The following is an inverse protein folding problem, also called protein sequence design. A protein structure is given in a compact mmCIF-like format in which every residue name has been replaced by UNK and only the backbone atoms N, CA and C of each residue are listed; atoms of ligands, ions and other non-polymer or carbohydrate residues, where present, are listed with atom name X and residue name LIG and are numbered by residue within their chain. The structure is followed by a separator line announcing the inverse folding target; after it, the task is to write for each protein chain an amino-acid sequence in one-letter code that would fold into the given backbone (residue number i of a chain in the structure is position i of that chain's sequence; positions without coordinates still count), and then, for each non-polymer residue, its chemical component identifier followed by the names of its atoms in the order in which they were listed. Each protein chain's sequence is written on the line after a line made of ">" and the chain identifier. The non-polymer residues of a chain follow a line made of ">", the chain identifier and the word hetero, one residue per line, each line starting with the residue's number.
data_IF_604095475661
#
_entry.id   IF_604095475661
#
_cell.length_a   1.000
_cell.length_b   1.000
_cell.length_c   1.000
_cell.angle_alpha   90.00
_cell.angle_beta   90.00
_cell.angle_gamma   90.00
#
_symmetry.space_group_name_H-M   'P 1'
#
loop_
_entity.id
_entity.type
_entity.pdbx_description
1 polymer ?
#
# COMPACT_ATOMS: atom_id res chain seq x y z
N UNK A 1 0.12 22.90 0.65
CA UNK A 1 1.42 22.31 0.58
C UNK A 1 1.21 21.42 -1.16
N UNK A 2 2.07 21.75 -2.00
CA UNK A 2 2.30 21.12 -3.06
C UNK A 2 2.22 19.43 -3.34
N UNK A 3 1.61 19.29 -4.13
CA UNK A 3 1.76 17.41 -4.23
C UNK A 3 1.47 17.32 -5.49
N UNK A 4 1.81 17.84 -6.39
CA UNK A 4 1.79 17.92 -7.88
C UNK A 4 2.71 16.62 -8.72
N UNK A 5 3.80 16.66 -7.89
CA UNK A 5 4.18 15.19 -8.02
C UNK A 5 4.20 13.88 -7.55
N UNK A 6 2.68 13.62 -7.09
CA UNK A 6 2.05 12.25 -6.28
C UNK A 6 1.22 12.18 -7.39
N UNK A 7 1.33 10.56 -7.33
CA UNK A 7 0.15 9.81 -8.46
C UNK A 7 -0.51 9.23 -7.51
N UNK A 8 -2.09 8.55 -6.99
CA UNK A 8 -2.76 8.43 -6.41
C UNK A 8 -3.21 6.96 -6.52
N UNK A 9 -2.93 5.60 -5.89
CA UNK A 9 -3.61 5.03 -6.42
C UNK A 9 -4.61 4.13 -5.35
N UNK A 10 -5.84 4.48 -5.03
CA UNK A 10 -6.39 3.75 -3.94
C UNK A 10 -7.74 2.53 -4.50
N UNK A 11 -8.33 1.97 -3.24
CA UNK A 11 -9.33 1.14 -3.61
C UNK A 11 -9.21 0.03 -2.23
N UNK A 12 -10.37 -0.91 -2.20
CA UNK A 12 -10.23 -1.42 -0.80
C UNK A 12 -9.60 -2.59 -0.77
N UNK A 13 -8.70 -3.67 0.17
CA UNK A 13 -8.46 -4.61 0.31
C UNK A 13 -8.43 -5.59 -0.56
N UNK A 14 -6.78 -6.19 -1.57
CA UNK A 14 -6.71 -7.18 -2.74
C UNK A 14 -7.68 -6.51 -3.99
N UNK A 15 -7.65 -5.18 -4.20
CA UNK A 15 -8.02 -4.78 -5.29
C UNK A 15 -6.97 -4.63 -6.43
N UNK A 16 -5.31 -5.26 -5.91
CA UNK A 16 -4.43 -5.36 -7.09
C UNK A 16 -3.61 -3.73 -7.09
N UNK A 17 -4.07 -2.99 -6.36
CA UNK A 17 -2.91 -1.82 -5.96
C UNK A 17 -1.61 -1.74 -5.93
N UNK A 18 -1.10 -2.72 -4.98
CA UNK A 18 0.25 -2.40 -4.91
C UNK A 18 0.93 -3.46 -6.29
N UNK A 19 0.08 -3.83 -6.96
CA UNK A 19 0.89 -4.72 -8.01
C UNK A 19 0.98 -3.75 -9.10
N UNK A 20 -0.14 -2.90 -9.15
CA UNK A 20 -0.43 -1.92 -10.55
C UNK A 20 0.95 -0.89 -10.14
N UNK A 21 1.07 -0.45 -8.45
CA UNK A 21 1.94 0.68 -8.49
C UNK A 21 3.29 0.63 -8.81
N UNK A 22 3.49 -1.09 -8.06
CA UNK A 22 5.00 -1.24 -8.88
C UNK A 22 5.06 -1.68 -10.06
N UNK A 23 4.35 -2.19 -10.59
CA UNK A 23 4.17 -1.71 -12.31
C UNK A 23 4.76 -0.68 -13.08
N UNK A 24 3.97 0.55 -12.42
CA UNK A 24 3.77 1.91 -13.04
C UNK A 24 5.71 2.31 -12.68
N UNK A 25 6.10 2.59 -10.58
CA UNK A 25 7.16 2.68 -10.51
C UNK A 25 8.08 2.00 -11.31
N UNK A 26 8.61 0.79 -11.69
CA UNK A 26 9.67 0.17 -12.08
C UNK A 26 9.29 0.52 -13.94
N UNK A 27 8.28 0.29 -14.62
CA UNK A 27 8.32 0.98 -16.10
C UNK A 27 8.24 2.69 -16.07
N UNK A 28 8.38 3.61 -15.30
CA UNK A 28 8.76 5.23 -15.81
C UNK A 28 9.73 5.17 -14.63
N UNK A 29 10.13 4.54 -13.80
CA UNK A 29 11.04 5.34 -12.87
C UNK A 29 10.86 5.95 -11.87
N UNK A 30 9.13 5.61 -11.65
CA UNK A 30 8.74 6.44 -10.31
C UNK A 30 8.98 5.91 -9.07
N UNK A 31 9.08 7.06 -7.98
CA UNK A 31 9.34 6.66 -6.25
C UNK A 31 8.37 5.60 -5.97
N UNK A 32 8.27 4.35 -5.41
CA UNK A 32 6.86 3.72 -5.07
C UNK A 32 6.73 4.12 -3.56
N UNK A 33 5.57 4.56 -2.63
CA UNK A 33 5.19 4.88 -1.60
C UNK A 33 4.21 3.84 -1.42
N UNK A 34 4.46 2.87 -0.39
CA UNK A 34 2.98 2.11 0.05
C UNK A 34 2.96 2.45 1.19
N UNK A 35 1.65 2.74 1.55
CA UNK A 35 1.12 3.14 2.75
C UNK A 35 1.34 1.90 4.20
N UNK A 36 1.05 0.64 3.60
CA UNK A 36 1.36 -0.55 4.55
C UNK A 36 2.65 -0.76 5.14
N UNK A 37 4.12 -0.27 4.03
CA UNK A 37 4.88 -0.37 4.38
C UNK A 37 5.47 0.76 5.32
N UNK A 38 4.70 0.84 5.95
CA UNK A 38 4.74 2.32 6.90
C UNK A 38 3.74 2.48 8.54
N UNK A 39 3.07 1.54 8.22
CA UNK A 39 1.76 0.85 9.38
C UNK A 39 2.26 1.07 10.68
N UNK A 40 3.41 0.46 10.59
CA UNK A 40 3.90 0.68 12.12
C UNK A 40 5.04 1.74 12.37
N UNK A 41 5.88 2.39 12.08
CA UNK A 41 6.39 3.55 12.03
C UNK A 41 5.52 4.19 12.39
N UNK A 42 3.91 4.55 11.66
CA UNK A 42 2.74 5.30 11.67
C UNK A 42 2.26 5.08 13.13
N UNK A 43 2.15 3.96 13.52
CA UNK A 43 1.59 3.20 14.71
C UNK A 43 1.92 3.74 16.05
N UNK A 44 3.38 4.19 16.23
CA UNK A 44 3.13 4.96 17.20
C UNK A 44 3.65 6.17 17.51
N UNK A 45 3.03 7.17 16.22
CA UNK A 45 2.17 8.76 16.08
C UNK A 45 0.81 8.61 16.00
N UNK A 46 0.04 7.81 15.74
CA UNK A 46 -1.27 7.42 16.08
C UNK A 46 -2.10 7.74 17.05
N UNK A 47 -3.16 8.42 17.14
CA UNK A 47 -3.83 8.69 18.49
C UNK A 47 -3.95 6.97 19.04
N UNK A 48 -4.09 7.21 20.41
CA UNK A 48 -5.17 5.87 21.35
C UNK A 48 -6.33 5.96 20.13
N UNK A 49 -6.95 4.51 19.68
CA UNK A 49 -8.45 4.39 19.69
C UNK A 49 -8.48 3.29 20.37
N UNK A 50 -9.72 3.19 20.45
CA UNK A 50 -10.82 2.13 20.88
C UNK A 50 -10.33 1.06 20.17
N UNK A 51 -10.48 0.90 19.11
CA UNK A 51 -9.70 -0.58 18.66
C UNK A 51 -8.64 -0.97 19.21
N UNK A 52 -7.59 -0.37 19.63
CA UNK A 52 -6.75 -0.94 20.33
C UNK A 52 -6.22 -1.37 21.12
N UNK A 53 -7.54 -1.00 22.48
CA UNK A 53 -8.06 -2.02 23.61
C UNK A 53 -8.80 -2.87 23.54
N UNK A 54 -9.66 -2.97 22.04
CA UNK A 54 -10.28 -4.49 22.05
C UNK A 54 -9.30 -5.69 21.61
N UNK A 55 -9.76 -6.76 22.36
CA UNK A 55 -9.63 -8.05 21.96
C UNK A 55 -9.83 -8.59 20.67
N UNK A 56 -9.35 -9.74 20.17
CA UNK A 56 -9.66 -10.18 19.09
C UNK A 56 -11.00 -10.68 18.73
N UNK A 57 -11.88 -10.93 19.95
CA UNK A 57 -13.14 -11.32 19.71
C UNK A 57 -14.12 -9.70 19.39
N UNK A 58 -13.93 -9.00 20.26
CA UNK A 58 -14.74 -8.07 20.04
C UNK A 58 -14.16 -7.26 19.25
N UNK A 59 -13.19 -7.19 18.44
CA UNK A 59 -12.92 -6.45 17.42
C UNK A 59 -13.51 -6.75 16.00
N UNK A 60 -13.58 -8.78 15.90
CA UNK A 60 -14.15 -9.26 14.89
C UNK A 60 -15.29 -10.16 14.88
N UNK A 61 -14.94 -10.55 16.64
CA UNK A 61 -16.37 -11.59 16.35
C UNK A 61 -17.99 -10.64 16.69
N UNK A 62 -17.59 -10.06 17.50
CA UNK A 62 -18.80 -9.43 18.47
C UNK A 62 -18.84 -7.50 17.80
N UNK A 63 -18.29 -7.00 17.20
CA UNK A 63 -18.16 -5.89 16.88
C UNK A 63 -19.57 -6.37 15.34
N UNK A 64 -20.18 -5.25 15.01
CA UNK A 64 -20.68 -4.98 13.47
C UNK A 64 -19.82 -4.54 12.68
N UNK A 65 -20.10 -5.45 11.36
CA UNK A 65 -19.66 -4.71 9.84
C UNK A 65 -19.24 -3.02 9.77
N UNK A 66 -20.34 -2.69 10.77
CA UNK A 66 -20.59 -0.97 10.25
C UNK A 66 -19.22 -0.39 11.63
N UNK A 67 -19.39 -1.27 12.46
CA UNK A 67 -18.78 -0.45 13.53
C UNK A 67 -17.35 -0.75 13.19
N UNK A 68 -16.55 -1.82 12.56
CA UNK A 68 -15.20 -2.10 11.91
C UNK A 68 -15.46 -1.18 10.66
N UNK A 69 -16.46 -0.62 9.59
CA UNK A 69 -16.29 0.74 9.13
C UNK A 69 -16.04 1.57 9.35
N UNK A 70 -16.62 2.08 10.15
CA UNK A 70 -16.73 3.11 11.05
C UNK A 70 -15.09 3.64 11.47
N UNK A 71 -14.38 2.71 12.30
CA UNK A 71 -12.62 2.36 13.40
C UNK A 71 -12.18 2.28 11.76
N UNK A 72 -12.09 2.02 10.91
CA UNK A 72 -11.31 1.66 9.44
C UNK A 72 -11.19 2.64 8.97
N UNK A 73 -12.48 3.40 8.70
CA UNK A 73 -12.65 5.39 7.94
C UNK A 73 -11.58 5.96 9.01
N UNK A 74 -12.07 5.82 10.01
CA UNK A 74 -11.25 6.99 11.26
C UNK A 74 -10.07 7.42 10.75
N UNK A 75 -9.03 5.27 11.25
CA UNK A 75 -7.94 5.47 11.33
C UNK A 75 -7.14 5.74 10.50
N UNK A 76 -7.93 5.45 8.62
CA UNK A 76 -7.55 5.68 7.19
C UNK A 76 -7.48 7.09 7.46
N UNK A 77 -8.20 7.96 8.05
CA UNK A 77 -8.34 9.97 8.19
C UNK A 77 -6.93 10.25 8.71
N UNK A 78 -6.69 9.34 10.19
CA UNK A 78 -5.27 9.74 11.20
C UNK A 78 -3.97 9.02 10.46
N UNK A 79 -4.11 7.83 9.61
CA UNK A 79 -3.41 7.61 8.59
C UNK A 79 -3.12 8.26 7.71
N UNK A 80 -3.58 9.29 7.05
CA UNK A 80 -3.70 9.78 6.08
C UNK A 80 -2.34 11.42 6.59
N UNK A 81 -3.37 11.76 7.53
CA UNK A 81 -1.97 12.54 7.95
C UNK A 81 -0.79 12.42 7.78
N UNK A 82 -0.28 11.06 8.52
CA UNK A 82 0.67 10.81 8.35
C UNK A 82 1.64 10.73 7.07
N UNK A 83 0.79 9.67 6.16
CA UNK A 83 1.23 9.85 4.45
C UNK A 83 1.38 11.28 4.33
N UNK A 84 0.72 12.37 4.55
CA UNK A 84 0.95 13.48 4.07
C UNK A 84 2.09 14.15 4.72
N UNK A 85 2.68 13.88 5.84
CA UNK A 85 3.65 14.09 6.43
C UNK A 85 5.07 13.40 5.75
N UNK A 86 4.76 12.27 5.31
CA UNK A 86 5.96 11.42 4.82
C UNK A 86 6.20 12.07 3.63
N UNK A 87 4.96 11.99 2.68
CA UNK A 87 5.23 12.76 1.58
C UNK A 87 5.83 14.23 1.04
N UNK A 88 6.02 15.13 2.20
CA UNK A 88 6.54 16.19 2.67
C UNK A 88 8.27 16.32 2.58
N UNK A 89 8.74 14.82 2.96
CA UNK A 89 9.61 15.24 3.07
C UNK A 89 10.48 13.88 1.88
N UNK A 90 9.87 13.56 0.52
CA UNK A 90 9.48 13.24 -0.45
C UNK A 90 10.90 13.79 -1.26
N UNK A 91 11.51 13.82 -2.22
CA UNK A 91 12.06 14.28 -3.34
C UNK A 91 10.64 14.99 -3.84
N UNK A 92 10.60 16.18 -4.64
CA UNK A 92 9.81 16.04 -5.66
C UNK A 92 10.00 15.56 -7.27
N UNK A 93 11.51 14.98 -7.15
CA UNK A 93 11.58 13.99 -8.87
C UNK A 93 12.63 13.04 -8.63
N UNK A 94 12.15 11.76 -9.21
CA UNK A 94 10.46 11.87 -10.09
C UNK A 94 9.35 11.49 -9.36
N UNK A 95 8.27 12.01 -10.00
CA UNK A 95 7.11 11.85 -9.30
C UNK A 95 7.20 10.63 -8.45
N UNK A 96 6.10 10.84 -7.80
CA UNK A 96 5.85 9.21 -6.76
C UNK A 96 4.45 9.02 -6.99
N UNK A 97 4.58 7.34 -7.12
CA UNK A 97 3.28 6.41 -7.10
C UNK A 97 2.70 6.35 -5.67
N UNK A 98 2.09 6.21 -4.81
CA UNK A 98 1.16 6.66 -3.84
C UNK A 98 0.21 5.56 -3.98
N UNK A 99 0.37 4.51 -2.91
CA UNK A 99 -0.59 3.26 -2.91
C UNK A 99 -1.10 2.76 -1.23
N UNK A 100 -2.33 2.95 -1.36
CA UNK A 100 -2.81 2.26 0.12
C UNK A 100 -3.90 1.78 0.38
N UNK A 101 -4.98 1.33 1.19
CA UNK A 101 -6.18 1.18 1.44
C UNK A 101 -6.86 2.43 2.55
N UNK A 102 -5.82 2.98 2.94
CA UNK A 102 -6.42 4.05 3.91
C UNK A 102 -6.78 5.49 2.70
N UNK A 103 -6.43 5.63 1.57
CA UNK A 103 -6.75 6.81 0.63
C UNK A 103 -7.84 6.84 -0.11
N UNK A 104 -8.73 6.85 0.68
CA UNK A 104 -10.14 7.12 0.50
C UNK A 104 -10.13 8.51 -0.80
N UNK A 105 -11.62 8.07 -1.73
CA UNK A 105 -11.69 9.48 -2.46
C UNK A 105 -11.54 10.70 -1.93
N UNK A 106 -12.40 10.93 -0.64
CA UNK A 106 -12.66 11.97 -0.17
C UNK A 106 -11.64 12.87 0.50
N UNK A 107 -10.53 11.93 0.65
CA UNK A 107 -9.23 12.51 1.17
C UNK A 107 -8.15 12.78 0.00
N UNK A 108 -7.84 11.81 -0.67
CA UNK A 108 -6.84 12.11 -2.01
C UNK A 108 -8.04 13.67 -2.39
N UNK A 109 -8.91 13.97 -2.85
CA UNK A 109 -9.54 14.75 -3.23
C UNK A 109 -9.20 15.94 -2.22
N UNK A 110 -8.99 16.15 -1.45
CA UNK A 110 -8.72 17.44 -0.49
C UNK A 110 -7.84 17.94 -0.59
N UNK A 111 -6.73 17.25 -1.22
CA UNK A 111 -5.10 17.53 -1.62
C UNK A 111 -4.57 17.55 -2.93
N UNK A 112 -6.00 16.69 -3.98
CA UNK A 112 -5.30 16.72 -5.31
C UNK A 112 -5.41 18.29 -6.04
N UNK A 113 -4.37 18.02 -6.67
CA UNK A 113 -4.44 19.30 -7.85
C UNK A 113 -5.42 19.23 -9.07
N UNK A 114 -5.22 17.88 -9.54
CA UNK A 114 -5.43 18.02 -10.68
C UNK A 114 -6.44 16.30 -11.00
N UNK A 115 -8.21 15.63 -10.46
CA UNK A 115 -8.18 14.63 -11.04
C UNK A 115 -7.44 13.61 -11.57
N UNK A 116 -6.72 14.09 -12.71
CA UNK A 116 -6.03 13.10 -13.33
C UNK A 116 -4.83 12.14 -12.55
N UNK A 117 -4.69 13.03 -11.79
CA UNK A 117 -3.00 12.66 -10.86
C UNK A 117 -3.95 11.12 -9.43
N UNK A 118 -5.04 10.72 -9.62
CA UNK A 118 -5.55 10.09 -8.94
C UNK A 118 -7.07 8.84 -9.67
N UNK A 119 -6.24 7.68 -9.17
CA UNK A 119 -7.10 6.54 -9.51
C UNK A 119 -7.71 5.74 -8.59
N UNK A 120 -9.22 5.07 -8.24
CA UNK A 120 -9.62 3.96 -7.36
C UNK A 120 -9.86 2.76 -8.39
N UNK A 121 -9.31 1.53 -7.50
CA UNK A 121 -9.75 0.64 -8.24
C UNK A 121 -10.59 -0.43 -7.10
N UNK A 122 -11.79 -0.57 -7.79
CA UNK A 122 -13.00 -1.22 -7.90
C UNK A 122 -13.48 -2.65 -7.72
N UNK A 123 -12.81 -3.71 -6.52
CA UNK A 123 -12.77 -5.14 -7.70
C UNK A 123 -14.98 -5.25 -7.42
N UNK A 124 -14.77 -6.27 -8.41
CA UNK A 124 -16.77 -6.95 -8.46
C UNK A 124 -16.46 -7.14 -6.99
N UNK A 125 -18.16 -7.03 -6.69
CA UNK A 125 -18.38 -7.37 -5.10
C UNK A 125 -18.39 -8.61 -5.09
N UNK A 126 -18.79 -9.36 -6.01
CA UNK A 126 -19.65 -10.98 -5.65
C UNK A 126 -17.67 -11.67 -6.00
N UNK A 127 -17.21 -11.47 -6.86
CA UNK A 127 -15.75 -12.40 -6.64
C UNK A 127 -14.77 -11.78 -5.65
N UNK A 128 -15.00 -10.25 -4.94
CA UNK A 128 -14.11 -10.12 -3.94
C UNK A 128 -14.84 -10.72 -2.82
N UNK A 129 -16.25 -10.83 -2.64
CA UNK A 129 -16.43 -11.41 -0.89
C UNK A 129 -15.94 -13.38 -1.27
N UNK A 130 -15.72 -14.34 -2.60
CA UNK A 130 -15.45 -15.40 -2.64
C UNK A 130 -13.74 -15.20 -2.18
N UNK A 131 -13.51 -14.56 -2.69
CA UNK A 131 -12.13 -14.69 -2.67
C UNK A 131 -11.27 -14.30 -1.28
N UNK A 132 -12.52 -13.31 -0.12
CA UNK A 132 -12.49 -12.74 1.33
C UNK A 132 -12.79 -13.95 2.06
N UNK A 133 -13.83 -14.61 1.58
CA UNK A 133 -13.84 -16.21 2.37
C UNK A 133 -12.56 -17.00 2.46
N UNK A 134 -12.25 -17.83 1.25
CA UNK A 134 -11.40 -18.32 1.10
C UNK A 134 -9.94 -18.23 1.69
N UNK A 135 -10.08 -17.07 2.40
CA UNK A 135 -9.13 -16.88 3.54
C UNK A 135 -9.29 -17.69 5.08
N UNK A 136 -10.52 -18.59 4.93
CA UNK A 136 -10.31 -19.28 6.08
C UNK A 136 -10.75 -18.68 7.21
N UNK A 137 -11.13 -19.14 8.26
CA UNK A 137 -11.04 -18.14 9.62
C UNK A 137 -10.11 -17.43 10.09
N UNK A 138 -10.49 -16.25 10.62
CA UNK A 138 -9.49 -15.85 11.40
C UNK A 138 -8.84 -16.24 12.69
N UNK A 139 -7.67 -16.38 12.60
CA UNK A 139 -7.09 -17.34 13.58
C UNK A 139 -6.72 -15.94 15.36
N UNK A 140 -6.83 -16.84 16.66
CA UNK A 140 -6.98 -16.54 17.95
C UNK A 140 -8.21 -15.69 17.70
N UNK A 141 -9.61 -15.94 17.44
CA UNK A 141 -10.74 -15.52 18.17
C UNK A 141 -11.45 -17.01 18.45
N UNK A 142 -12.95 -16.40 19.33
CA UNK A 142 -13.26 -17.44 19.70
C UNK A 142 -14.05 -18.25 18.50
N UNK A 143 -14.76 -17.25 17.39
CA UNK A 143 -15.45 -18.03 16.52
C UNK A 143 -14.67 -17.59 15.27
N UNK A 144 -13.60 -18.07 14.39
CA UNK A 144 -12.48 -17.66 13.70
C UNK A 144 -13.66 -17.29 11.90
N UNK A 145 -14.86 -18.12 12.15
CA UNK A 145 -15.80 -18.60 10.74
C UNK A 145 -16.72 -17.05 10.97
N UNK A 146 -17.44 -16.29 11.99
CA UNK A 146 -17.98 -15.42 11.80
C UNK A 146 -17.04 -14.34 12.11
N UNK A 147 -16.02 -14.65 12.56
CA UNK A 147 -15.00 -13.58 12.75
C UNK A 147 -14.54 -13.23 11.06
N UNK A 148 -14.47 -14.18 10.55
CA UNK A 148 -14.32 -13.80 8.46
C UNK A 148 -14.93 -13.38 7.92
N UNK A 149 -16.77 -13.59 8.19
CA UNK A 149 -17.77 -13.27 7.69
C UNK A 149 -18.19 -11.60 7.95
N UNK A 150 -17.69 -11.79 8.96
CA UNK A 150 -17.75 -10.35 9.08
C UNK A 150 -16.85 -9.18 8.89
N UNK A 151 -15.42 -9.62 9.00
CA UNK A 151 -14.20 -8.47 8.67
C UNK A 151 -14.59 -8.80 6.92
N UNK A 152 -15.40 -10.24 5.72
CA UNK A 152 -15.37 -9.18 4.49
C UNK A 152 -17.26 -8.81 4.20
N UNK A 153 -17.81 -8.43 4.97
CA UNK A 153 -18.96 -7.41 5.05
C UNK A 153 -18.44 -6.29 4.93
N UNK A 154 -17.68 -5.57 6.12
CA UNK A 154 -16.85 -4.65 6.23
C UNK A 154 -15.71 -4.59 4.93
N UNK A 155 -15.25 -5.49 4.39
CA UNK A 155 -14.82 -5.30 3.35
C UNK A 155 -15.38 -5.04 1.99
N UNK A 156 -16.50 -5.13 1.58
CA UNK A 156 -17.68 -4.79 0.87
C UNK A 156 -18.06 -3.62 1.27
N UNK A 157 -18.48 -3.02 2.70
CA UNK A 157 -18.68 -1.87 2.80
C UNK A 157 -17.64 -0.65 2.64
N UNK A 158 -16.52 -1.23 2.54
CA UNK A 158 -15.42 -0.72 2.50
C UNK A 158 -15.55 0.23 1.14
N UNK A 159 -15.29 -1.19 -0.03
CA UNK A 159 -14.87 -1.35 -1.38
C UNK A 159 -16.90 0.01 -2.13
N UNK A 160 -17.55 -0.52 -1.46
CA UNK A 160 -18.91 0.11 -1.88
C UNK A 160 -18.59 1.87 -1.56
N UNK A 161 -17.66 2.11 0.07
CA UNK A 161 -17.58 3.61 -0.03
C UNK A 161 -16.77 4.24 -1.05
N UNK A 162 -15.53 3.35 -1.76
CA UNK A 162 -14.86 3.80 -2.47
C UNK A 162 -15.77 4.63 -4.22
N UNK A 163 -16.53 3.52 -4.48
CA UNK A 163 -17.07 3.58 -5.16
C UNK A 163 -18.13 4.64 -5.02
N UNK A 164 -18.92 5.16 -3.33
CA UNK A 164 -19.77 6.38 -3.94
C UNK A 164 -19.21 7.68 -3.84
N UNK A 165 -17.58 7.70 -2.81
CA UNK A 165 -17.31 8.58 -3.06
C UNK A 165 -16.30 8.84 -4.60
N UNK A 166 -15.54 8.21 -5.09
CA UNK A 166 -15.05 8.59 -6.73
C UNK A 166 -16.56 8.87 -7.34
N UNK A 167 -17.59 8.30 -7.31
CA UNK A 167 -18.43 8.78 -8.10
C UNK A 167 -19.06 10.25 -7.71
N UNK A 168 -19.29 10.60 -6.24
CA UNK A 168 -19.74 11.52 -5.85
C UNK A 168 -18.70 13.04 -6.68
N UNK A 169 -17.71 12.60 -6.37
CA UNK A 169 -16.33 13.59 -6.43
C UNK A 169 -16.18 13.30 -8.13
N UNK A 170 -16.33 12.66 -8.77
CA UNK A 170 -15.74 12.66 -10.39
C UNK A 170 -14.49 11.76 -10.51
N UNK A 171 -14.03 11.77 -9.46
CA UNK A 171 -12.80 10.70 -9.92
C UNK A 171 -13.00 9.68 -10.19
N UNK A 172 -11.24 9.21 -11.63
CA UNK A 172 -11.78 7.72 -12.34
C UNK A 172 -11.34 6.91 -10.90
N UNK A 173 -12.37 5.76 -11.55
CA UNK A 173 -12.32 4.70 -10.83
C UNK A 173 -12.17 3.49 -11.85
N UNK A 174 -11.52 2.64 -11.84
CA UNK A 174 -11.24 1.11 -12.76
C UNK A 174 -11.88 0.25 -11.97
N UNK A 175 -12.95 -0.79 -12.54
CA UNK A 175 -13.30 -1.95 -12.60
C UNK A 175 -12.40 -2.93 -12.47
N UNK A 176 -11.77 -3.57 -11.46
CA UNK A 176 -11.35 -4.86 -11.78
C UNK A 176 -11.48 -5.82 -12.21
N UNK A 177 -12.13 -6.39 -13.09
CA UNK A 177 -12.92 -6.84 -14.40
C UNK A 177 -11.69 -7.87 -14.87
N UNK A 178 -10.40 -7.51 -15.45
CA UNK A 178 -9.60 -7.95 -16.26
C UNK A 178 -8.24 -8.66 -15.35
N UNK A 179 -6.78 -9.30 -16.00
CA UNK A 179 -5.94 -10.04 -15.30
C UNK A 179 -5.36 -8.96 -15.49
N UNK A 180 -3.94 -9.46 -14.11
CA UNK A 180 -3.55 -8.08 -14.06
C UNK A 180 -2.77 -7.27 -15.06
N UNK A 181 -1.59 -8.02 -16.34
CA UNK A 181 -1.41 -7.69 -17.03
C UNK A 181 -2.08 -6.25 -18.06
N UNK A 182 -3.56 -6.71 -17.98
CA UNK A 182 -4.25 -5.52 -18.89
C UNK A 182 -4.73 -4.57 -17.64
N UNK A 183 -4.69 -4.93 -16.46
CA UNK A 183 -4.98 -3.90 -15.60
C UNK A 183 -4.19 -2.54 -15.11
N UNK A 184 -3.06 -3.22 -15.69
CA UNK A 184 -1.51 -2.66 -15.74
C UNK A 184 -1.51 -1.90 -16.76
N UNK A 185 -1.46 -2.13 -17.51
CA UNK A 185 -1.87 -1.48 -19.09
C UNK A 185 -3.32 0.28 -19.21
N UNK A 186 -4.25 -0.65 -18.82
CA UNK A 186 -4.97 0.14 -18.73
C UNK A 186 -4.66 1.64 -17.47
N UNK A 187 -4.08 1.57 -16.00
CA UNK A 187 -3.82 2.33 -15.48
C UNK A 187 -2.19 3.30 -16.05
N UNK A 188 -1.97 2.28 -17.00
CA UNK A 188 -0.58 3.30 -17.85
C UNK A 188 -1.15 4.30 -18.64
N UNK A 189 -1.97 3.80 -19.62
CA UNK A 189 -2.31 4.76 -20.30
C UNK A 189 -3.39 5.74 -19.30
N UNK A 190 -4.06 5.59 -18.56
CA UNK A 190 -4.67 6.63 -17.61
C UNK A 190 -3.50 7.34 -17.15
N UNK A 191 -2.23 7.45 -16.92
CA UNK A 191 -1.57 8.32 -16.28
C UNK A 191 -0.41 8.61 -16.76
N UNK A 192 -0.27 8.00 -18.06
CA UNK A 192 0.62 8.73 -19.18
C UNK A 192 1.11 10.00 -19.64
N UNK A 193 -0.30 10.47 -19.91
CA UNK A 193 0.02 12.13 -19.99
C UNK A 193 0.66 12.59 -18.47
N UNK A 194 0.19 12.52 -17.62
CA UNK A 194 1.09 13.15 -16.42
C UNK A 194 2.30 12.84 -16.15
N UNK A 195 2.48 11.31 -16.50
CA UNK A 195 3.96 10.66 -15.88
C UNK A 195 4.75 11.73 -17.52
N UNK A 196 4.52 11.64 -18.34
CA UNK A 196 5.26 11.86 -19.66
C UNK A 196 5.42 13.48 -19.35
N UNK A 197 5.33 14.34 -18.99
CA UNK A 197 5.05 15.86 -18.34
C UNK A 197 5.53 16.04 -17.27
N UNK A 198 5.64 14.81 -16.35
CA UNK A 198 6.64 14.95 -15.13
C UNK A 198 8.28 15.17 -15.12
N UNK A 199 8.63 15.16 -13.98
CA UNK A 199 10.52 15.62 -13.75
C UNK A 199 10.87 13.70 -13.86
N UNK A 200 11.86 13.71 -14.36
CA UNK A 200 12.48 12.34 -15.32
C UNK A 200 13.82 12.36 -14.29
N UNK A 201 14.62 13.24 -13.93
CA UNK A 201 15.96 13.17 -13.60
C UNK A 201 16.17 12.11 -12.25
N UNK A 202 16.79 11.31 -11.98
CA UNK A 202 16.82 10.15 -11.09
C UNK A 202 18.28 9.45 -10.75
N UNK A 203 18.68 9.55 -9.70
CA UNK A 203 19.78 8.73 -9.09
C UNK A 203 18.22 6.82 -8.28
N UNK A 204 18.17 6.09 -9.35
CA UNK A 204 17.30 5.16 -9.32
C UNK A 204 17.85 4.23 -8.11
N UNK A 205 19.19 4.14 -8.03
CA UNK A 205 19.89 3.21 -6.43
C UNK A 205 19.97 3.75 -6.06
N UNK A 206 19.46 5.40 -5.49
CA UNK A 206 19.14 5.76 -4.22
C UNK A 206 17.98 5.51 -4.15
N UNK A 207 17.20 5.74 -4.99
CA UNK A 207 15.23 5.86 -4.27
C UNK A 207 15.07 4.29 -4.55
N UNK A 208 15.48 3.27 -4.94
CA UNK A 208 15.74 1.75 -4.60
C UNK A 208 15.99 1.64 -3.31
N UNK A 209 17.27 1.62 -2.72
CA UNK A 209 17.76 1.95 -1.50
C UNK A 209 16.85 2.51 -0.27
N UNK A 210 16.22 3.50 -0.28
CA UNK A 210 15.45 4.31 0.59
C UNK A 210 14.11 3.42 0.29
N UNK A 211 13.37 2.90 -0.82
CA UNK A 211 12.43 2.00 -0.78
C UNK A 211 12.61 0.78 0.31
N UNK A 212 13.98 0.07 -0.29
CA UNK A 212 14.37 -0.89 1.03
C UNK A 212 14.51 -0.92 2.33
N UNK A 213 14.82 0.81 2.58
CA UNK A 213 15.31 0.62 3.99
C UNK A 213 13.80 1.10 4.57
N UNK A 214 12.96 1.36 3.72
CA UNK A 214 11.57 1.64 4.55
C UNK A 214 10.74 0.35 4.89
N UNK A 215 10.87 -1.14 3.63
CA UNK A 215 10.13 -2.15 3.72
C UNK A 215 10.97 -2.40 4.92
N UNK A 216 12.16 -2.93 5.02
CA UNK A 216 13.11 -2.92 6.26
C UNK A 216 12.53 -2.69 7.53
N UNK A 217 12.32 -1.24 7.75
CA UNK A 217 12.48 -0.70 9.13
C UNK A 217 10.74 -1.49 9.50
N UNK A 218 9.73 -1.55 8.66
CA UNK A 218 8.11 -1.77 8.89
C UNK A 218 8.17 -3.45 9.38
N UNK A 219 9.36 -4.14 8.54
CA UNK A 219 9.08 -5.28 9.07
C UNK A 219 9.90 -5.85 10.48
N UNK A 220 11.17 -5.22 11.00
CA UNK A 220 11.60 -4.90 12.12
C UNK A 220 10.79 -4.63 13.53
N UNK A 221 10.01 -3.57 12.91
CA UNK A 221 9.03 -2.78 13.88
C UNK A 221 7.33 -3.86 14.29
N UNK A 222 7.42 -4.63 12.98
CA UNK A 222 6.79 -5.50 12.67
C UNK A 222 6.56 -6.80 13.53
N UNK A 223 8.01 -7.31 13.66
CA UNK A 223 8.76 -8.51 14.46
C UNK A 223 8.72 -8.08 15.44
N UNK A 224 9.05 -7.03 16.19
CA UNK A 224 8.85 -6.25 17.64
C UNK A 224 7.54 -6.71 17.92
N UNK A 225 7.25 -6.21 17.46
CA UNK A 225 5.41 -5.89 17.57
C UNK A 225 4.75 -7.69 18.62
N UNK A 226 5.50 -8.76 17.62
CA UNK A 226 5.00 -10.20 17.26
C UNK A 226 5.65 -10.73 18.93
N UNK A 227 6.64 -9.98 19.77
CA UNK A 227 7.60 -10.80 20.94
C UNK A 227 8.15 -12.19 20.55
N UNK A 228 7.65 -13.28 21.05
CA UNK A 228 7.89 -14.25 20.64
C UNK A 228 7.24 -15.08 19.37
N UNK A 229 6.60 -14.36 18.83
CA UNK A 229 5.80 -15.39 17.44
C UNK A 229 6.92 -14.16 16.22
N UNK A 230 8.02 -14.26 16.41
CA UNK A 230 8.74 -13.83 15.37
C UNK A 230 8.99 -14.94 14.31
N UNK A 231 8.65 -15.14 12.93
CA UNK A 231 9.32 -15.99 12.42
C UNK A 231 10.73 -15.58 12.15
N UNK A 232 12.14 -16.20 11.94
CA UNK A 232 13.91 -15.89 12.01
C UNK A 232 14.27 -16.04 10.45
N UNK A 233 13.64 -17.11 9.32
CA UNK A 233 13.92 -16.93 8.28
C UNK A 233 13.02 -16.53 7.32
N UNK A 234 11.85 -15.77 7.57
CA UNK A 234 11.19 -14.98 6.45
C UNK A 234 12.11 -14.33 5.60
N UNK A 235 11.86 -14.49 4.48
CA UNK A 235 12.64 -13.68 3.80
C UNK A 235 11.47 -12.43 2.96
N UNK A 236 12.23 -11.67 2.29
CA UNK A 236 11.28 -10.40 1.74
C UNK A 236 11.84 -9.71 0.61
N UNK A 237 11.11 -9.75 -0.31
CA UNK A 237 11.29 -9.22 -1.70
C UNK A 237 11.72 -7.62 -1.75
N UNK A 238 13.46 -7.75 -1.72
CA UNK A 238 13.65 -6.32 -1.75
C UNK A 238 13.92 -5.71 -3.53
N UNK A 239 13.33 -4.52 -3.13
CA UNK A 239 13.83 -4.11 -5.14
C UNK A 239 15.85 -4.17 -5.07
N UNK A 240 16.19 -4.42 -6.39
CA UNK A 240 17.13 -4.53 -6.79
C UNK A 240 17.68 -3.08 -6.97
N UNK A 241 18.92 -2.75 -6.67
CA UNK A 241 19.79 -1.43 -6.16
C UNK A 241 20.50 -1.18 -7.47
N UNK A 242 20.27 -1.96 -8.31
CA UNK A 242 21.31 -1.43 -10.01
C UNK A 242 21.07 -0.34 -10.60
N UNK A 243 20.06 0.51 -10.42
CA UNK A 243 19.93 1.59 -10.59
C UNK A 243 19.22 1.66 -12.06
N UNK A 244 19.20 0.69 -12.97
CA UNK A 244 18.85 0.66 -14.10
C UNK A 244 17.16 0.92 -14.61
N UNK A 245 17.15 2.11 -15.32
CA UNK A 245 15.87 2.17 -15.79
C UNK A 245 15.04 0.92 -16.08
N UNK A 246 13.85 0.73 -15.55
CA UNK A 246 12.92 -0.33 -15.74
C UNK A 246 13.09 -1.56 -15.03
N UNK A 247 14.22 -1.59 -14.27
CA UNK A 247 14.37 -2.85 -13.49
C UNK A 247 13.28 -3.30 -12.61
N UNK A 248 12.96 -4.18 -12.87
CA UNK A 248 11.51 -5.06 -11.68
C UNK A 248 12.02 -6.23 -10.36
N UNK A 249 13.57 -6.48 -10.84
CA UNK A 249 14.14 -7.58 -10.17
C UNK A 249 14.28 -7.44 -8.68
N UNK A 250 14.01 -8.06 -7.99
CA UNK A 250 13.81 -8.44 -6.51
C UNK A 250 14.58 -8.97 -6.34
N UNK A 251 15.32 -9.16 -4.80
CA UNK A 251 16.35 -9.67 -3.96
C UNK A 251 15.39 -10.40 -3.13
N UNK A 252 15.55 -11.83 -2.72
CA UNK A 252 14.79 -12.22 -2.03
C UNK A 252 16.27 -12.62 -0.60
N UNK A 253 15.70 -11.78 0.41
CA UNK A 253 16.18 -11.57 1.48
C UNK A 253 15.87 -11.97 2.99
N UNK A 254 16.81 -12.18 4.05
CA UNK A 254 16.25 -12.09 5.43
C UNK A 254 16.54 -10.65 5.40
N UNK A 255 15.81 -10.42 6.83
CA UNK A 255 16.18 -9.06 6.98
C UNK A 255 17.64 -9.20 7.61
N UNK A 256 17.96 -9.79 8.25
CA UNK A 256 19.38 -10.13 9.50
C UNK A 256 20.32 -9.82 8.12
N UNK A 257 19.92 -10.72 7.28
CA UNK A 257 21.15 -10.96 5.78
C UNK A 257 21.02 -9.27 5.14
N UNK A 258 19.76 -8.97 4.71
CA UNK A 258 19.60 -7.22 4.46
C UNK A 258 20.45 -6.32 5.43
N UNK A 259 20.31 -6.46 7.07
CA UNK A 259 20.70 -5.22 7.85
C UNK A 259 22.66 -5.79 7.88
N UNK A 260 22.72 -6.92 7.39
CA UNK A 260 24.42 -7.62 7.70
C UNK A 260 25.01 -6.61 6.61
N UNK A 261 24.02 -6.43 5.10
CA UNK A 261 25.04 -6.06 3.95
C UNK A 261 25.14 -4.49 3.99
N UNK A 262 24.07 -4.13 4.95
CA UNK A 262 23.78 -2.51 4.72
C UNK A 262 24.56 -1.92 5.71
N UNK A 263 24.63 -2.39 6.97
CA UNK A 263 25.74 -1.90 7.97
C UNK A 263 27.46 -2.27 7.35
N UNK A 264 27.76 -3.29 6.19
CA UNK A 264 29.21 -3.63 6.10
C UNK A 264 29.63 -2.66 4.59
N UNK A 265 28.44 -1.96 4.02
CA UNK A 265 28.50 -1.51 3.06
C UNK A 265 28.37 -2.00 1.89
N UNK A 266 28.50 -3.29 1.91
CA UNK A 266 28.85 -4.05 0.75
C UNK A 266 27.17 -4.43 0.73
N UNK A 267 27.23 -3.50 -0.68
CA UNK A 267 25.39 -3.23 -1.53
C UNK A 267 25.26 -4.31 -2.75
N UNK A 268 26.66 -4.86 -3.33
CA UNK A 268 26.67 -5.38 -4.41
C UNK A 268 25.61 -6.80 -4.34
N UNK A 269 25.26 -7.35 -3.64
CA UNK A 269 24.23 -8.49 -3.50
C UNK A 269 23.16 -7.83 -3.60
N UNK A 270 22.63 -6.55 -3.37
CA UNK A 270 21.32 -5.83 -3.67
C UNK A 270 21.35 -5.42 -4.94
N UNK A 271 22.18 -5.89 -6.18
CA UNK A 271 22.00 -5.60 -7.44
C UNK A 271 22.39 -6.85 -8.61
N UNK A 272 20.89 -7.31 -9.07
CA UNK A 272 21.41 -8.39 -9.90
C UNK A 272 21.84 -7.60 -10.55
N UNK A 273 22.65 -8.58 -11.43
CA UNK A 273 23.57 -7.98 -12.88
C UNK A 273 22.55 -8.01 -13.85
N UNK A 274 22.51 -6.84 -14.68
CA UNK A 274 21.25 -6.44 -15.96
C UNK A 274 21.53 -7.88 -17.21
N UNK A 275 20.94 -8.42 -17.45
CA UNK A 275 20.95 -9.38 -18.68
C UNK A 275 22.14 -8.57 -19.97
#
# INVERSE_FOLDING_TARGET
>A
MDLGHVLWIGGPQGSGKSAIARALSRRFDLQLYVVDWRTWAHEQRMPATEFRSLSMDERWVDATPAQMLDWFVTTSRHRFRLVLEDLRDLPDSPLAVVEGPQLFPASVAAVLRSPDHALFLLPDLDEQRTRLLERGPIPGTSDGVRARLNATERDLLIARRFGYEAADLRLKALRVDAPLDAMIERAVEYFRPVIEAGPREVDLATIRRFENDVLATQVRLYRESLGALKPRDATLPFSCECGASGCAAEIELTLDEYDALSAAGDRSPLRRPTP
#
